data_IF_548486981640
#
_entry.id   IF_548486981640
#
_cell.length_a   1.000
_cell.length_b   1.000
_cell.length_c   1.000
_cell.angle_alpha   90.00
_cell.angle_beta   90.00
_cell.angle_gamma   90.00
#
_symmetry.space_group_name_H-M   'P 1'
#
loop_
_entity.id
_entity.type
_entity.pdbx_description
1 polymer ?
#
# COMPACT_ATOMS: atom_id res chain seq x y z
N UNK A 1 -2.98 -17.28 -2.45
CA UNK A 1 -4.17 -16.04 -2.12
C UNK A 1 -3.60 -15.30 -1.10
N UNK A 2 -3.18 -13.96 -1.70
CA UNK A 2 -2.51 -12.90 -0.23
C UNK A 2 -3.59 -12.44 0.36
N UNK A 3 -3.70 -12.48 2.16
CA UNK A 3 -4.69 -11.69 3.07
C UNK A 3 -3.72 -11.07 3.67
N UNK A 4 -3.98 -9.27 3.33
CA UNK A 4 -3.12 -8.52 4.29
C UNK A 4 -3.77 -8.51 5.55
N UNK A 5 -2.80 -8.48 6.62
CA UNK A 5 -2.59 -8.51 8.21
C UNK A 5 -4.00 -7.41 7.86
N UNK A 6 -5.11 -8.07 9.04
CA UNK A 6 -6.41 -6.70 9.49
C UNK A 6 -7.21 -6.60 8.44
N UNK A 7 -7.27 -7.19 7.12
CA UNK A 7 -7.75 -7.51 5.85
C UNK A 7 -8.70 -7.99 6.05
N UNK A 8 -10.20 -8.09 5.43
CA UNK A 8 -10.83 -9.44 5.37
C UNK A 8 -10.97 -9.43 3.68
N UNK A 9 -10.46 -8.78 2.88
CA UNK A 9 -10.13 -8.85 1.36
C UNK A 9 -8.57 -9.40 1.02
N UNK A 10 -8.53 -10.54 0.36
CA UNK A 10 -8.02 -10.53 -0.07
C UNK A 10 -7.21 -9.59 -1.34
N UNK A 11 -5.72 -9.76 -1.73
CA UNK A 11 -5.48 -8.59 -3.14
C UNK A 11 -5.88 -9.13 -4.07
N UNK A 12 -6.47 -10.12 -4.23
CA UNK A 12 -6.97 -10.39 -5.63
C UNK A 12 -8.13 -10.09 -5.59
N UNK A 13 -9.31 -9.31 -4.61
CA UNK A 13 -10.70 -8.84 -4.24
C UNK A 13 -10.53 -7.70 -4.12
N UNK A 14 -9.11 -7.48 -3.83
CA UNK A 14 -9.06 -5.52 -3.13
C UNK A 14 -8.88 -4.64 -4.94
N UNK A 15 -9.45 -3.91 -4.83
CA UNK A 15 -9.78 -2.81 -5.69
C UNK A 15 -7.97 -2.40 -5.91
N UNK A 16 -7.46 -2.02 -7.02
CA UNK A 16 -6.54 -1.20 -7.20
C UNK A 16 -5.61 -0.63 -6.60
N UNK A 17 -6.51 0.68 -5.81
CA UNK A 17 -6.24 1.63 -5.17
C UNK A 17 -6.41 1.49 -3.35
N UNK A 18 -7.21 0.15 -3.74
CA UNK A 18 -7.34 -0.60 -2.36
C UNK A 18 -5.78 -0.90 -1.18
N UNK A 19 -5.54 -1.72 -2.73
CA UNK A 19 -3.61 -2.34 -2.49
C UNK A 19 -2.43 -1.31 -2.82
N UNK A 20 -2.57 -0.66 -3.56
CA UNK A 20 -1.30 0.25 -4.56
C UNK A 20 -1.90 1.27 -3.88
N UNK A 21 -2.72 1.87 -3.77
CA UNK A 21 -2.82 3.83 -3.79
C UNK A 21 -2.42 3.96 -2.67
N UNK A 22 -1.98 5.14 -2.89
CA UNK A 22 -0.82 5.70 -1.77
C UNK A 22 -1.74 6.88 -1.00
N UNK A 23 -1.37 7.47 0.40
CA UNK A 23 -2.58 8.61 0.85
C UNK A 23 -2.18 9.66 -0.13
N UNK A 24 -3.59 10.60 -0.39
CA UNK A 24 -4.70 10.03 0.51
C UNK A 24 -5.52 9.15 -0.23
N UNK A 25 -5.19 8.52 -1.70
CA UNK A 25 -6.36 6.96 -2.15
C UNK A 25 -6.26 5.76 -1.82
N UNK A 26 -5.12 5.56 -0.74
CA UNK A 26 -5.36 3.85 0.04
C UNK A 26 -4.44 4.47 0.95
N UNK A 27 -3.92 2.97 1.68
CA UNK A 27 -2.76 2.89 2.55
C UNK A 27 -1.76 2.48 2.00
N UNK A 28 -1.59 1.87 0.91
CA UNK A 28 -0.19 1.58 0.22
C UNK A 28 0.37 0.08 1.11
N UNK A 29 -0.85 -0.69 0.42
CA UNK A 29 -0.70 -2.27 1.16
C UNK A 29 0.56 -2.58 0.53
N UNK A 30 0.94 -3.27 -0.55
CA UNK A 30 1.44 -3.31 -1.43
C UNK A 30 2.93 -3.07 -0.57
N UNK A 31 3.89 -4.47 -1.45
CA UNK A 31 5.25 -4.21 -1.01
C UNK A 31 5.63 -3.17 -2.38
N UNK A 32 5.48 -2.80 -3.17
CA UNK A 32 6.09 -1.44 -3.82
C UNK A 32 5.36 -0.52 -3.27
N UNK A 33 3.83 0.03 -2.95
CA UNK A 33 3.70 1.31 -3.04
C UNK A 33 4.38 1.55 -0.95
N UNK A 34 4.83 0.39 -0.17
CA UNK A 34 5.64 0.59 0.93
C UNK A 34 7.23 0.96 0.66
N UNK A 35 7.51 0.44 -0.25
CA UNK A 35 9.00 0.66 -0.61
C UNK A 35 9.21 2.19 -1.30
N UNK A 36 7.99 2.82 -1.91
CA UNK A 36 7.88 4.15 -2.53
C UNK A 36 7.46 5.07 -1.09
N UNK A 37 6.86 4.91 -0.32
CA UNK A 37 6.39 5.75 1.19
C UNK A 37 7.88 4.98 1.98
N UNK A 38 8.73 4.53 1.88
CA UNK A 38 9.98 4.74 2.50
C UNK A 38 11.02 5.48 1.74
N UNK A 39 11.12 5.13 0.83
CA UNK A 39 11.96 6.33 -0.48
C UNK A 39 11.47 7.22 0.11
N UNK A 40 10.00 8.30 -0.38
CA UNK A 40 9.42 9.32 0.10
C UNK A 40 10.09 9.98 1.76
N UNK A 41 9.89 8.98 2.40
CA UNK A 41 10.42 9.49 3.98
C UNK A 41 11.92 10.19 4.10
N UNK A 42 12.67 8.90 3.09
CA UNK A 42 14.16 8.94 3.31
C UNK A 42 14.59 10.12 2.29
N UNK A 43 14.07 11.01 1.64
CA UNK A 43 14.63 11.90 0.60
C UNK A 43 13.48 12.81 0.38
N UNK A 44 12.45 13.30 0.91
CA UNK A 44 11.20 14.13 0.97
C UNK A 44 11.24 15.21 2.16
N UNK A 45 11.51 14.26 3.22
CA UNK A 45 11.11 14.26 4.81
C UNK A 45 12.68 14.76 5.28
N UNK A 46 12.93 15.85 4.93
CA UNK A 46 13.85 16.92 5.64
C UNK A 46 13.72 18.22 6.55
#
# INVERSE_FOLDING_TARGET
MFLPDGQDLSFGEMSADQKHGLPPKGQGLSHRARAFMALEKAVLVR
#
